data_IF_403199922469
#
_entry.id   IF_403199922469
#
_cell.length_a   1.000
_cell.length_b   1.000
_cell.length_c   1.000
_cell.angle_alpha   90.00
_cell.angle_beta   90.00
_cell.angle_gamma   90.00
#
_symmetry.space_group_name_H-M   'P 1'
#
loop_
_entity.id
_entity.type
_entity.pdbx_description
1 polymer ?
#
# COMPACT_ATOMS: atom_id res chain seq x y z
N UNK A 1 45.78 39.50 18.13
CA UNK A 1 45.50 38.99 17.12
C UNK A 1 45.54 37.01 17.64
N UNK A 2 46.12 36.42 18.32
CA UNK A 2 46.00 35.18 18.02
C UNK A 2 44.09 34.43 18.76
N UNK A 3 44.13 34.92 20.27
CA UNK A 3 42.57 34.39 20.57
C UNK A 3 41.33 34.99 19.77
N UNK A 4 41.22 35.84 18.65
CA UNK A 4 40.60 36.03 17.40
C UNK A 4 40.11 34.75 16.27
N UNK A 5 41.69 34.04 16.24
CA UNK A 5 41.62 32.79 15.39
C UNK A 5 40.81 31.59 16.05
N UNK A 6 41.32 31.35 17.53
CA UNK A 6 40.34 30.32 17.76
C UNK A 6 38.68 30.25 17.66
N UNK A 7 38.49 31.52 18.22
CA UNK A 7 36.97 31.80 18.38
C UNK A 7 36.24 31.60 16.91
N UNK A 8 37.13 31.82 15.48
CA UNK A 8 36.62 31.87 14.38
C UNK A 8 36.44 30.12 14.07
N UNK A 9 37.11 29.46 14.62
CA UNK A 9 38.12 28.13 14.52
C UNK A 9 37.01 27.09 15.25
N UNK A 10 36.32 28.09 16.69
CA UNK A 10 35.33 27.26 17.31
C UNK A 10 33.69 27.04 16.75
N UNK A 11 33.24 28.66 16.25
CA UNK A 11 32.37 28.46 15.07
C UNK A 11 31.95 27.54 13.71
N UNK A 12 33.21 27.33 13.55
CA UNK A 12 33.24 26.27 12.22
C UNK A 12 32.69 25.18 12.61
N UNK A 13 32.94 24.47 13.77
CA UNK A 13 33.50 23.50 14.33
C UNK A 13 31.05 23.30 14.23
N UNK A 14 30.73 24.29 14.82
CA UNK A 14 29.53 23.96 15.03
C UNK A 14 28.23 23.95 14.34
N UNK A 15 28.55 24.69 13.36
CA UNK A 15 28.03 24.96 12.03
C UNK A 15 28.11 23.36 10.88
N UNK A 16 29.19 22.42 11.33
CA UNK A 16 29.22 21.20 10.89
C UNK A 16 28.10 19.70 10.70
N UNK A 17 27.89 20.03 12.16
CA UNK A 17 26.74 18.95 12.82
C UNK A 17 26.07 19.06 11.68
N UNK A 18 25.23 19.76 11.87
CA UNK A 18 23.51 20.06 10.85
C UNK A 18 23.89 18.88 9.10
N UNK A 19 25.20 19.01 9.14
CA UNK A 19 24.99 18.43 7.77
C UNK A 19 25.64 16.98 7.87
N UNK A 20 25.84 16.25 8.75
CA UNK A 20 26.85 15.09 9.16
C UNK A 20 25.39 14.46 8.79
N UNK A 21 24.28 14.79 9.64
CA UNK A 21 23.28 14.22 9.86
C UNK A 21 22.54 14.02 8.75
N UNK A 22 22.21 14.77 7.30
CA UNK A 22 22.06 14.66 6.30
C UNK A 22 22.48 13.72 5.54
N UNK A 23 24.26 13.19 6.00
CA UNK A 23 24.87 12.25 4.96
C UNK A 23 24.70 11.20 5.41
N UNK A 24 23.63 10.89 6.71
CA UNK A 24 23.51 9.40 7.22
C UNK A 24 22.29 8.95 6.72
N UNK A 25 21.37 9.57 6.42
CA UNK A 25 20.17 9.41 5.38
C UNK A 25 20.35 8.38 4.27
N UNK A 26 19.94 7.09 4.59
CA UNK A 26 19.82 6.51 2.86
C UNK A 26 18.26 6.56 2.93
N UNK A 27 18.12 6.72 1.10
CA UNK A 27 16.69 6.60 1.35
C UNK A 27 16.42 5.13 0.11
N UNK A 28 15.59 4.56 0.28
CA UNK A 28 15.44 3.30 -0.80
C UNK A 28 14.03 3.65 -1.07
N UNK A 29 13.64 3.12 -2.37
CA UNK A 29 12.29 2.43 -2.71
C UNK A 29 12.05 1.45 -3.61
N UNK A 30 10.85 1.14 -2.98
CA UNK A 30 10.56 -0.42 -3.21
C UNK A 30 9.05 -0.31 -3.56
N UNK A 31 8.74 -1.20 -4.13
CA UNK A 31 7.79 -1.69 -4.85
C UNK A 31 7.25 -3.26 -4.01
N UNK A 32 6.16 -2.59 -3.55
CA UNK A 32 5.57 -3.97 -2.80
C UNK A 32 3.81 -4.50 -3.30
N UNK A 33 3.79 -5.55 -4.23
CA UNK A 33 2.78 -6.48 -4.78
C UNK A 33 2.26 -7.09 -4.07
N UNK A 34 0.92 -7.02 -3.65
CA UNK A 34 0.36 -8.55 -2.96
C UNK A 34 -0.83 -9.01 -3.54
N UNK A 35 -1.23 -10.09 -4.00
CA UNK A 35 -2.45 -10.61 -4.66
C UNK A 35 -3.01 -11.54 -3.91
N UNK A 36 -4.31 -11.99 -4.02
CA UNK A 36 -5.70 -12.72 -3.45
C UNK A 36 -6.19 -12.87 -4.29
N UNK A 37 -6.59 -14.54 -4.28
CA UNK A 37 -7.93 -15.03 -5.35
C UNK A 37 -9.04 -15.29 -4.69
N UNK A 38 -10.38 -14.79 -5.57
CA UNK A 38 -11.79 -14.69 -5.17
C UNK A 38 -12.26 -15.99 -6.26
N UNK A 39 -12.82 -16.45 -5.47
CA UNK A 39 -13.92 -17.72 -6.18
C UNK A 39 -15.09 -17.07 -5.73
N UNK A 40 -16.06 -17.38 -6.29
CA UNK A 40 -17.51 -16.29 -6.47
C UNK A 40 -18.34 -17.69 -6.81
N UNK A 41 -19.15 -18.54 -6.17
CA UNK A 41 -20.22 -19.39 -6.62
C UNK A 41 -21.14 -18.72 -7.14
N UNK A 42 -21.84 -19.11 -8.29
CA UNK A 42 -23.24 -18.56 -9.12
C UNK A 42 -24.02 -18.10 -8.07
N UNK A 43 -24.89 -16.83 -7.71
CA UNK A 43 -25.41 -16.27 -7.38
C UNK A 43 -27.34 -15.89 -8.01
N UNK A 44 -27.77 -15.98 -7.32
CA UNK A 44 -29.26 -15.52 -7.34
C UNK A 44 -29.55 -14.19 -7.50
N UNK A 45 -30.73 -13.40 -7.71
CA UNK A 45 -30.60 -12.11 -7.78
C UNK A 45 -30.51 -11.70 -6.29
N UNK A 46 -29.91 -12.30 -5.40
CA UNK A 46 -29.16 -11.81 -4.22
C UNK A 46 -27.56 -11.93 -4.12
N UNK A 47 -26.72 -10.68 -3.98
CA UNK A 47 -25.51 -11.01 -4.16
C UNK A 47 -24.55 -11.55 -2.62
N UNK A 48 -23.80 -12.13 -2.88
CA UNK A 48 -22.90 -12.92 -1.95
C UNK A 48 -22.06 -11.84 -1.77
N UNK A 49 -21.81 -12.11 -0.13
CA UNK A 49 -21.26 -11.41 0.55
C UNK A 49 -19.45 -12.31 0.28
N UNK A 50 -18.79 -11.34 -0.01
CA UNK A 50 -17.17 -11.24 -0.03
C UNK A 50 -16.25 -10.76 0.69
N UNK A 51 -15.36 -11.52 1.70
CA UNK A 51 -13.89 -10.84 2.58
C UNK A 51 -12.87 -11.14 2.09
N UNK A 52 -11.87 -10.80 1.42
CA UNK A 52 -10.48 -11.31 0.29
C UNK A 52 -9.65 -10.17 1.94
N UNK A 53 -8.50 -11.10 2.44
CA UNK A 53 -7.28 -10.30 2.72
C UNK A 53 -6.33 -10.97 2.53
N UNK A 54 -4.87 -9.98 2.61
CA UNK A 54 -3.61 -9.71 2.46
C UNK A 54 -2.83 -9.41 3.31
N UNK A 55 -1.68 -9.57 3.31
CA UNK A 55 -0.83 -9.37 4.48
C UNK A 55 0.38 -8.83 3.48
N UNK A 56 0.23 -7.34 3.85
CA UNK A 56 1.92 -6.56 3.29
C UNK A 56 2.55 -6.00 4.37
N UNK A 57 4.39 -6.95 4.19
CA UNK A 57 4.93 -6.77 5.24
C UNK A 57 6.30 -6.12 4.52
N UNK A 58 6.94 -5.10 5.55
CA UNK A 58 8.16 -4.48 5.11
C UNK A 58 9.27 -5.36 5.15
N UNK A 59 8.85 -6.55 5.74
CA UNK A 59 10.53 -7.15 5.71
C UNK A 59 10.59 -8.20 4.54
N UNK A 60 9.93 -7.69 3.15
CA UNK A 60 9.84 -8.10 1.49
C UNK A 60 11.04 -7.15 0.88
N UNK A 61 11.32 -8.10 -0.76
CA UNK A 61 11.87 -7.24 -1.09
C UNK A 61 12.97 -6.68 -1.16
N UNK A 62 13.15 -4.94 -1.30
CA UNK A 62 14.78 -4.05 -0.78
C UNK A 62 14.85 -3.69 0.72
N UNK A 63 13.68 -4.14 1.10
CA UNK A 63 13.37 -3.24 2.51
C UNK A 63 14.14 -4.79 3.68
N UNK A 64 13.84 -5.46 2.62
CA UNK A 64 14.36 -7.09 4.14
C UNK A 64 15.58 -6.79 4.72
N UNK A 65 16.46 -6.42 3.95
CA UNK A 65 18.17 -5.80 4.52
C UNK A 65 18.35 -5.09 5.55
N UNK A 66 17.12 -4.22 5.81
CA UNK A 66 16.90 -2.71 6.33
C UNK A 66 15.54 -2.99 7.70
N UNK A 67 15.38 -4.03 8.16
CA UNK A 67 14.29 -4.55 8.81
C UNK A 67 15.03 -4.02 10.34
N UNK A 68 14.29 -3.12 10.67
CA UNK A 68 14.29 -2.88 12.30
C UNK A 68 15.04 -0.96 12.29
N UNK A 69 15.44 -1.22 10.83
CA UNK A 69 16.32 0.40 10.88
C UNK A 69 15.51 1.64 9.84
N UNK A 70 14.54 1.18 9.56
CA UNK A 70 13.50 1.94 8.96
C UNK A 70 12.99 3.02 9.66
N UNK A 71 13.04 4.49 9.90
CA UNK A 71 13.05 5.41 10.75
C UNK A 71 11.47 6.31 10.16
N UNK A 72 11.27 6.21 8.77
CA UNK A 72 10.69 6.81 8.16
C UNK A 72 10.18 5.73 7.03
N UNK A 73 8.93 6.32 6.84
CA UNK A 73 8.24 5.69 5.77
C UNK A 73 7.44 6.32 4.83
N UNK A 74 7.64 6.61 3.12
CA UNK A 74 6.04 7.00 2.53
C UNK A 74 5.80 6.14 1.68
N UNK A 75 4.28 6.70 1.28
CA UNK A 75 3.83 6.22 0.57
C UNK A 75 3.38 6.97 -0.71
N UNK A 76 4.84 6.61 -1.85
CA UNK A 76 3.95 7.28 -2.93
C UNK A 76 2.93 7.11 -4.14
N UNK A 77 2.75 6.10 -4.04
CA UNK A 77 1.42 5.45 -4.81
C UNK A 77 1.30 3.89 -4.13
N UNK A 78 -1.00 3.79 -3.87
CA UNK A 78 -1.38 3.37 -3.33
C UNK A 78 -2.26 2.88 -4.35
N UNK A 79 -2.68 1.68 -4.93
CA UNK A 79 -3.35 1.54 -5.77
C UNK A 79 -3.87 -0.25 -5.44
N UNK A 80 -4.99 -1.05 -6.01
CA UNK A 80 -5.34 -2.29 -6.70
C UNK A 80 -6.09 -2.17 -7.99
N UNK A 81 -6.72 -3.66 -8.28
CA UNK A 81 -6.64 -3.66 -9.97
C UNK A 81 -7.34 -5.14 -9.72
N UNK A 82 -8.32 -5.35 -10.74
CA UNK A 82 -8.69 -6.85 -10.93
C UNK A 82 -8.36 -7.39 -11.82
N UNK A 83 -7.49 -8.76 -12.11
CA UNK A 83 -6.94 -9.30 -12.95
C UNK A 83 -7.32 -10.81 -12.52
N UNK A 84 -6.89 -11.54 -13.90
CA UNK A 84 -7.01 -13.01 -13.80
C UNK A 84 -8.75 -13.66 -14.05
N UNK A 85 -9.66 -12.52 -14.56
CA UNK A 85 -11.39 -12.71 -14.71
C UNK A 85 -11.17 -14.28 -15.44
N UNK A 86 -12.38 -14.72 -14.83
CA UNK A 86 -12.65 -16.33 -15.31
C UNK A 86 -14.40 -16.24 -15.08
N UNK A 87 -14.95 -16.61 -15.99
CA UNK A 87 -16.47 -16.66 -15.85
C UNK A 87 -16.90 -16.34 -17.04
N UNK A 88 -18.51 -17.01 -17.42
CA UNK A 88 -18.70 -16.98 -18.78
C UNK A 88 -19.73 -15.11 -18.83
N UNK A 89 -20.10 -14.48 -17.91
CA UNK A 89 -20.35 -13.30 -17.32
C UNK A 89 -20.09 -12.18 -16.78
N UNK A 90 -20.10 -10.52 -16.98
CA UNK A 90 -19.10 -9.77 -16.52
C UNK A 90 -20.03 -9.82 -14.73
N UNK A 91 -19.08 -10.02 -13.83
CA UNK A 91 -19.62 -10.39 -12.77
C UNK A 91 -19.62 -8.78 -12.20
N UNK A 92 -20.57 -8.31 -11.12
CA UNK A 92 -20.41 -6.97 -10.90
C UNK A 92 -20.29 -7.18 -9.32
N UNK A 93 -19.85 -6.09 -8.90
CA UNK A 93 -19.72 -6.19 -7.40
C UNK A 93 -20.37 -4.32 -6.90
N UNK A 94 -21.58 -4.31 -6.62
CA UNK A 94 -22.29 -3.15 -6.06
C UNK A 94 -21.49 -2.44 -5.20
N UNK A 95 -21.23 -2.76 -4.04
CA UNK A 95 -20.31 -1.99 -2.95
C UNK A 95 -18.83 -3.05 -2.50
N UNK A 96 -18.45 -2.38 -2.30
CA UNK A 96 -17.39 -3.20 -1.88
C UNK A 96 -16.17 -1.91 -1.31
N UNK A 97 -15.70 -2.29 0.08
CA UNK A 97 -14.68 -1.36 0.69
C UNK A 97 -13.42 -1.97 1.18
N UNK A 98 -12.36 -1.47 0.60
CA UNK A 98 -10.83 -1.67 0.97
C UNK A 98 -10.49 -1.31 2.16
N UNK A 99 -9.81 -1.86 3.26
CA UNK A 99 -9.59 -1.75 4.61
C UNK A 99 -8.12 -2.13 4.84
N UNK A 100 -7.66 -1.01 5.76
CA UNK A 100 -6.65 -1.47 6.57
C UNK A 100 -7.33 -1.80 8.08
N UNK A 101 -7.11 -3.19 8.74
CA UNK A 101 -7.91 -3.82 9.58
C UNK A 101 -9.06 -3.32 9.95
N UNK A 102 -9.54 -2.28 10.33
CA UNK A 102 -10.94 -1.90 10.43
C UNK A 102 -11.21 -0.17 10.03
N UNK A 103 -10.06 0.01 9.45
CA UNK A 103 -10.00 1.78 8.69
C UNK A 103 -10.36 1.24 7.33
N UNK A 104 -11.42 2.26 6.62
CA UNK A 104 -12.01 2.52 5.74
C UNK A 104 -11.10 2.88 5.09
N UNK A 105 -10.21 2.49 3.88
CA UNK A 105 -9.41 3.46 2.98
C UNK A 105 -9.97 3.57 1.79
N UNK A 106 -10.82 3.29 1.20
CA UNK A 106 -11.77 3.02 -0.42
C UNK A 106 -13.06 2.44 -0.16
N UNK A 107 -13.86 3.09 -0.79
CA UNK A 107 -15.01 2.44 -0.93
C UNK A 107 -15.24 2.69 -2.68
N UNK A 108 -15.59 1.79 -2.83
CA UNK A 108 -16.24 1.39 -4.74
C UNK A 108 -17.38 1.21 -4.47
N UNK A 109 -18.25 1.21 -5.67
CA UNK A 109 -20.02 1.06 -6.13
C UNK A 109 -20.11 0.66 -7.31
N UNK A 110 -20.41 -0.49 -8.17
CA UNK A 110 -21.01 -0.76 -9.74
C UNK A 110 -19.95 -1.14 -10.13
N UNK A 111 -19.01 -1.80 -9.76
CA UNK A 111 -17.88 -2.31 -10.47
C UNK A 111 -17.71 -3.35 -11.67
N UNK A 112 -18.11 -3.30 -12.72
CA UNK A 112 -17.66 -4.31 -13.31
C UNK A 112 -16.48 -4.95 -13.33
N UNK A 113 -16.04 -6.09 -13.09
CA UNK A 113 -15.00 -6.96 -12.92
C UNK A 113 -14.38 -7.39 -13.99
N UNK A 114 -15.33 -7.79 -15.09
CA UNK A 114 -14.99 -7.82 -16.47
C UNK A 114 -14.29 -6.96 -17.42
N UNK A 115 -15.02 -6.02 -17.09
CA UNK A 115 -14.55 -4.82 -17.71
C UNK A 115 -13.48 -3.89 -17.21
N UNK A 116 -13.44 -3.75 -16.05
CA UNK A 116 -11.78 -3.70 -15.18
C UNK A 116 -10.74 -4.50 -15.36
N UNK A 117 -10.67 -5.49 -15.82
CA UNK A 117 -9.69 -6.07 -16.06
C UNK A 117 -9.55 -6.43 -17.68
N UNK A 118 -10.42 -6.21 -18.40
CA UNK A 118 -10.39 -5.49 -19.36
C UNK A 118 -8.93 -4.45 -20.02
N UNK A 119 -10.07 -3.55 -19.48
CA UNK A 119 -9.14 -2.01 -19.58
C UNK A 119 -7.87 -1.58 -18.66
N UNK A 120 -7.13 -2.90 -17.93
CA UNK A 120 -6.37 -2.87 -16.81
C UNK A 120 -6.96 -1.29 -15.74
N UNK A 121 -8.08 -1.41 -15.30
CA UNK A 121 -9.00 -0.30 -14.54
C UNK A 121 -7.93 -0.33 -12.90
N UNK A 122 -7.28 0.50 -12.95
CA UNK A 122 -6.43 0.74 -11.39
C UNK A 122 -7.34 1.44 -10.13
N UNK A 123 -7.73 1.44 -9.10
CA UNK A 123 -8.71 2.28 -8.36
C UNK A 123 -7.24 2.48 -7.23
N UNK A 124 -6.92 3.92 -7.33
CA UNK A 124 -6.16 4.50 -5.93
C UNK A 124 -6.37 4.85 -5.44
N UNK A 125 -5.31 5.10 -4.61
CA UNK A 125 -5.55 5.65 -3.16
C UNK A 125 -4.79 7.24 -3.27
N UNK A 126 -5.54 8.50 -2.62
CA UNK A 126 -4.79 9.82 -2.94
C UNK A 126 -5.03 10.45 -1.83
N UNK A 127 -5.78 10.05 -1.24
CA UNK A 127 -6.13 10.52 0.56
C UNK A 127 -4.59 11.11 1.31
N UNK A 128 -3.89 11.86 1.68
CA UNK A 128 -2.68 11.90 2.14
C UNK A 128 -2.97 11.74 3.36
N UNK A 129 -4.47 11.92 4.33
CA UNK A 129 -4.57 11.23 5.37
C UNK A 129 -4.37 10.08 5.63
N UNK A 130 -5.58 9.35 4.82
CA UNK A 130 -5.27 7.76 4.56
C UNK A 130 -4.17 7.05 4.53
N UNK A 131 -3.35 7.75 3.27
CA UNK A 131 -1.73 6.84 3.04
C UNK A 131 -0.94 7.37 4.42
N UNK A 132 -1.16 8.21 5.34
CA UNK A 132 -0.45 8.71 6.32
C UNK A 132 -0.58 7.71 7.84
N UNK A 133 -2.06 6.96 7.25
CA UNK A 133 -2.54 6.08 8.52
C UNK A 133 -1.92 4.55 8.20
N UNK A 134 -1.58 4.19 6.65
CA UNK A 134 -0.91 2.99 6.21
C UNK A 134 0.51 3.54 6.53
N UNK A 135 0.89 4.68 6.54
CA UNK A 135 2.30 4.65 6.82
C UNK A 135 2.99 4.69 8.48
N UNK A 136 2.01 4.86 8.91
CA UNK A 136 2.61 4.93 10.40
C UNK A 136 1.88 3.02 11.04
N UNK A 137 0.90 2.90 10.72
CA UNK A 137 0.33 0.88 10.40
C UNK A 137 1.76 0.73 10.48
N UNK A 138 2.54 0.20 9.83
CA UNK A 138 3.30 -0.33 8.62
C UNK A 138 4.32 0.00 9.49
N UNK A 139 5.04 1.22 9.65
CA UNK A 139 6.14 1.31 10.50
C UNK A 139 6.03 0.69 11.90
N UNK A 140 4.67 0.85 12.59
CA UNK A 140 4.76 0.33 13.93
C UNK A 140 4.70 -1.25 14.10
N UNK A 141 4.09 -1.92 12.56
CA UNK A 141 3.88 -3.45 13.19
C UNK A 141 4.58 -4.18 12.27
N UNK A 142 5.33 -3.35 11.06
CA UNK A 142 6.45 -4.46 10.33
C UNK A 142 5.67 -4.80 9.19
N UNK A 143 4.21 -5.12 9.50
CA UNK A 143 3.26 -5.88 8.55
C UNK A 143 1.90 -4.72 9.09
N UNK A 144 0.69 -4.73 7.76
CA UNK A 144 -0.55 -4.34 7.19
C UNK A 144 -1.24 -5.82 6.68
N UNK A 145 -2.67 -5.56 7.35
CA UNK A 145 -3.50 -6.55 6.84
C UNK A 145 -4.60 -5.88 5.80
N UNK A 146 -4.60 -6.42 5.03
CA UNK A 146 -5.56 -5.43 3.76
C UNK A 146 -6.28 -6.11 3.41
N UNK A 147 -8.04 -5.81 3.71
CA UNK A 147 -8.99 -6.46 3.29
C UNK A 147 -9.94 -5.79 2.48
N UNK A 148 -10.54 -7.10 1.47
CA UNK A 148 -11.76 -6.23 0.48
C UNK A 148 -12.79 -6.46 1.03
N UNK A 149 -13.63 -6.09 1.49
CA UNK A 149 -14.74 -6.74 1.69
C UNK A 149 -16.07 -5.89 1.33
N UNK A 150 -17.37 -6.99 0.68
CA UNK A 150 -17.76 -6.28 -0.13
C UNK A 150 -18.77 -7.62 -0.50
N UNK A 151 -20.07 -7.31 -1.26
CA UNK A 151 -20.61 -7.90 -2.18
C UNK A 151 -20.47 -7.95 -3.61
N UNK A 152 -20.98 -9.09 -3.94
CA UNK A 152 -20.81 -9.68 -5.23
C UNK A 152 -22.20 -10.36 -6.16
N UNK A 153 -22.46 -9.91 -6.94
CA UNK A 153 -23.06 -10.54 -8.04
C UNK A 153 -22.51 -11.49 -9.06
N UNK A 154 -22.98 -12.92 -9.76
CA UNK A 154 -22.39 -13.57 -10.56
C UNK A 154 -23.90 -14.54 -10.97
N UNK A 155 -25.05 -13.64 -11.49
CA UNK A 155 -25.83 -14.64 -11.69
C UNK A 155 -25.90 -15.45 -12.70
N UNK A 156 -25.08 -15.55 -13.61
CA UNK A 156 -24.82 -16.55 -14.97
C UNK A 156 -24.24 -17.77 -14.84
N UNK A 157 -23.58 -17.94 -13.73
CA UNK A 157 -22.40 -18.94 -13.25
C UNK A 157 -21.89 -18.85 -12.26
N UNK A 158 -20.69 -19.41 -11.82
CA UNK A 158 -19.43 -19.35 -10.80
C UNK A 158 -18.49 -18.34 -11.77
N UNK A 159 -17.44 -17.72 -11.02
CA UNK A 159 -16.13 -16.80 -11.82
C UNK A 159 -15.24 -16.81 -10.54
N UNK A 160 -14.17 -16.58 -11.18
CA UNK A 160 -13.32 -16.49 -9.99
C UNK A 160 -12.12 -14.71 -11.06
N UNK A 161 -11.77 -14.11 -9.84
CA UNK A 161 -10.82 -13.32 -10.24
C UNK A 161 -9.50 -13.12 -9.27
N UNK A 162 -8.54 -12.43 -9.51
CA UNK A 162 -7.55 -11.55 -8.33
C UNK A 162 -7.39 -10.33 -8.34
N UNK A 163 -7.29 -10.18 -6.92
CA UNK A 163 -7.14 -8.50 -6.87
C UNK A 163 -5.70 -8.41 -6.40
N UNK A 164 -4.44 -7.60 -6.88
CA UNK A 164 -3.60 -7.03 -7.03
C UNK A 164 -3.61 -6.31 -6.17
N UNK A 165 -2.99 -5.74 -5.37
CA UNK A 165 -2.41 -4.54 -4.30
C UNK A 165 -1.27 -3.98 -4.71
N UNK A 166 -0.64 -2.86 -5.10
CA UNK A 166 0.35 -2.49 -5.20
C UNK A 166 0.76 -0.92 -4.49
N UNK A 167 1.55 -1.24 -3.51
CA UNK A 167 2.59 0.04 -3.16
C UNK A 167 3.63 0.62 -3.83
N UNK A 168 4.35 1.75 -4.07
CA UNK A 168 5.52 2.08 -4.45
C UNK A 168 5.55 3.09 -3.10
N UNK A 169 7.02 2.49 -2.33
CA UNK A 169 7.10 2.94 -1.35
C UNK A 169 8.54 3.87 -1.11
N UNK A 170 8.84 4.87 -0.66
CA UNK A 170 9.95 5.40 0.15
C UNK A 170 10.50 5.23 1.47
N UNK A 171 11.46 4.68 1.60
CA UNK A 171 11.83 4.17 3.16
C UNK A 171 13.06 5.02 3.64
N UNK A 172 13.27 5.78 4.77
CA UNK A 172 14.62 6.37 5.16
C UNK A 172 15.08 5.53 6.35
N UNK A 173 15.98 5.42 5.93
CA UNK A 173 17.13 4.43 6.73
C UNK A 173 17.88 5.01 7.61
N UNK A 174 17.75 4.70 8.81
CA UNK A 174 18.79 5.66 9.85
C UNK A 174 20.21 4.32 9.78
N UNK A 175 21.23 5.01 9.68
CA UNK A 175 22.68 3.93 9.66
C UNK A 175 23.34 4.22 11.07
#
# INVERSE_FOLDING_TARGET
>A
MKKSIYLLLFTLILTSCSSLEQLLELKINNDLTESVNAQVPQTTATAAAFDLNTTANLNTGDFAQYAGKISALKINTFSFKFKDFSGNHAGTIPNATLKLDDIDLLTLSNINISESVSTDSSFGISDAAVLSQVETALLNNNSITLKLVGNVLSEAGPMEFKVEISMNMTATINQ
#
